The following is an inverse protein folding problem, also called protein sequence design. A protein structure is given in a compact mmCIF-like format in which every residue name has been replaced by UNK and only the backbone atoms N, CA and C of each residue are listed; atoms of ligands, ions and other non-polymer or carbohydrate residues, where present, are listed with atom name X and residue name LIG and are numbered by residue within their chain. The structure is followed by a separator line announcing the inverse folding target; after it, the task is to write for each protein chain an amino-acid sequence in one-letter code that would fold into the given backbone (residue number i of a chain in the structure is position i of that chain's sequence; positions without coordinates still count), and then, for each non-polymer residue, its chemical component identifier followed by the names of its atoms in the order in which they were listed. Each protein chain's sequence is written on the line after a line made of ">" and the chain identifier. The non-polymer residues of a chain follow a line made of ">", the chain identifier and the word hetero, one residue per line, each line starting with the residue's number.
data_IF_691287734350
#
_entry.id   IF_691287734350
#
_cell.length_a   1.000
_cell.length_b   1.000
_cell.length_c   1.000
_cell.angle_alpha   90.00
_cell.angle_beta   90.00
_cell.angle_gamma   90.00
#
_symmetry.space_group_name_H-M   'P 1'
#
loop_
_entity.id
_entity.type
_entity.pdbx_description
1 polymer ?
#
# COMPACT_ATOMS: atom_id res chain seq x y z
N UNK A 1 -19.58 33.34 -23.44
CA UNK A 1 -20.58 32.75 -23.15
C UNK A 1 -20.21 30.56 -23.55
N UNK A 2 -19.72 30.67 -24.65
CA UNK A 2 -19.15 29.44 -24.57
C UNK A 2 -18.27 29.02 -23.96
N UNK A 3 -17.30 29.81 -23.31
CA UNK A 3 -16.12 28.98 -22.55
C UNK A 3 -16.86 29.15 -21.34
N UNK A 4 -17.57 30.12 -20.71
CA UNK A 4 -18.23 29.69 -19.40
C UNK A 4 -18.64 27.98 -19.35
N UNK A 5 -18.75 27.44 -20.78
CA UNK A 5 -19.91 26.20 -20.56
C UNK A 5 -18.67 25.46 -20.90
N UNK A 6 -17.41 25.53 -21.27
CA UNK A 6 -16.39 24.86 -21.45
C UNK A 6 -15.70 24.65 -19.77
N UNK A 7 -15.47 25.82 -19.28
CA UNK A 7 -15.64 25.58 -18.25
C UNK A 7 -16.02 24.91 -16.75
N UNK A 8 -16.95 24.86 -17.11
CA UNK A 8 -18.08 24.22 -16.21
C UNK A 8 -18.40 22.91 -16.75
N UNK A 9 -17.90 22.48 -18.18
CA UNK A 9 -18.09 20.97 -18.53
C UNK A 9 -16.72 20.41 -17.98
N UNK A 10 -15.22 21.16 -18.04
CA UNK A 10 -14.39 20.67 -17.57
C UNK A 10 -14.54 20.02 -15.64
N UNK A 11 -14.78 21.29 -14.95
CA UNK A 11 -14.99 21.22 -13.75
C UNK A 11 -15.81 19.70 -13.44
N UNK A 12 -16.52 19.76 -14.17
CA UNK A 12 -17.32 18.29 -13.66
C UNK A 12 -16.66 16.82 -14.26
N UNK A 13 -15.98 17.35 -15.50
CA UNK A 13 -15.28 15.84 -16.16
C UNK A 13 -14.06 15.73 -15.22
N UNK A 14 -13.41 16.50 -14.31
CA UNK A 14 -12.25 16.45 -13.37
C UNK A 14 -13.17 15.67 -11.95
N UNK A 15 -13.98 16.57 -11.54
CA UNK A 15 -15.00 15.70 -10.32
C UNK A 15 -15.47 14.67 -10.48
N UNK A 16 -15.59 14.20 -11.82
CA UNK A 16 -16.23 12.37 -12.09
C UNK A 16 -15.40 11.30 -12.40
N UNK A 17 -14.03 12.02 -12.97
CA UNK A 17 -12.37 11.55 -12.86
C UNK A 17 -12.33 11.29 -11.38
N UNK A 18 -11.91 12.09 -10.29
CA UNK A 18 -11.52 11.96 -9.57
C UNK A 18 -12.26 10.64 -8.49
N UNK A 19 -13.87 10.78 -8.21
CA UNK A 19 -15.11 10.37 -8.40
C UNK A 19 -14.53 8.56 -8.64
N UNK A 20 -14.11 8.60 -9.79
CA UNK A 20 -14.07 7.48 -10.31
C UNK A 20 -12.69 6.25 -9.84
N UNK A 21 -11.60 7.47 -10.11
CA UNK A 21 -10.59 7.15 -9.26
C UNK A 21 -10.29 6.52 -7.85
N UNK A 22 -10.79 7.47 -7.23
CA UNK A 22 -11.52 7.06 -5.55
C UNK A 22 -12.10 6.04 -5.48
N UNK A 23 -13.07 5.88 -6.57
CA UNK A 23 -13.57 4.84 -6.66
C UNK A 23 -13.35 3.14 -6.87
N UNK A 24 -12.24 3.39 -7.67
CA UNK A 24 -11.85 1.94 -8.45
C UNK A 24 -10.59 1.38 -7.88
N UNK A 25 -9.84 2.72 -6.21
CA UNK A 25 -9.13 2.47 -5.89
C UNK A 25 -9.21 1.25 -4.68
N UNK A 26 -10.82 1.14 -4.33
CA UNK A 26 -11.60 0.33 -3.12
C UNK A 26 -11.69 -1.11 -3.86
N UNK A 27 -12.17 -1.74 -4.92
CA UNK A 27 -12.41 -2.68 -5.62
C UNK A 27 -11.45 -3.84 -6.34
N UNK A 28 -10.92 -3.13 -7.36
CA UNK A 28 -10.11 -4.03 -8.07
C UNK A 28 -8.30 -4.31 -7.55
N UNK A 29 -7.68 -3.88 -6.37
CA UNK A 29 -6.68 -3.56 -6.18
C UNK A 29 -5.77 -4.56 -4.91
N UNK A 30 -7.09 -4.87 -4.02
CA UNK A 30 -6.39 -5.35 -2.52
C UNK A 30 -6.67 -6.76 -2.32
N UNK A 31 -5.74 -7.27 -3.60
CA UNK A 31 -4.93 -8.84 -3.32
C UNK A 31 -4.08 -9.04 -2.52
N UNK A 32 -4.65 -10.52 -1.61
CA UNK A 32 -4.00 -10.68 -1.01
C UNK A 32 -2.42 -12.41 -1.65
N UNK A 33 -0.79 -11.27 -1.19
CA UNK A 33 0.07 -11.89 -1.40
C UNK A 33 0.03 -12.95 -0.09
N UNK A 34 0.98 -13.82 -0.48
CA UNK A 34 1.84 -14.79 0.65
C UNK A 34 3.07 -14.20 1.48
N UNK A 35 4.21 -14.82 1.49
CA UNK A 35 5.18 -13.65 1.58
C UNK A 35 6.53 -14.33 0.79
N UNK A 36 5.94 -14.91 -0.05
CA UNK A 36 6.73 -15.29 -1.76
C UNK A 36 6.46 -13.82 -2.15
N UNK A 37 5.13 -13.81 -2.45
CA UNK A 37 4.93 -12.88 -3.68
C UNK A 37 4.99 -11.70 -3.09
N UNK A 38 4.84 -11.34 -2.07
CA UNK A 38 4.97 -10.06 -0.96
C UNK A 38 6.60 -9.54 -1.05
N UNK A 39 7.69 -10.68 -1.26
CA UNK A 39 9.00 -10.05 -1.31
C UNK A 39 9.43 -10.20 -2.73
N UNK A 40 8.52 -10.84 -3.19
CA UNK A 40 9.49 -10.43 -4.92
C UNK A 40 8.26 -8.82 -5.29
N UNK A 41 6.93 -8.71 -5.05
CA UNK A 41 6.39 -7.13 -4.85
C UNK A 41 7.44 -6.27 -4.37
N UNK A 42 7.53 -6.77 -3.45
CA UNK A 42 8.86 -5.42 -2.94
C UNK A 42 10.14 -5.34 -3.13
N UNK A 43 10.34 -6.54 -4.20
CA UNK A 43 11.94 -6.77 -4.36
C UNK A 43 12.78 -6.58 -3.20
N UNK A 44 12.68 -7.14 -2.14
CA UNK A 44 13.19 -8.03 -0.93
C UNK A 44 13.36 -9.37 -0.98
N UNK A 45 14.51 -9.42 -0.09
CA UNK A 45 14.99 -11.23 0.00
C UNK A 45 13.86 -11.06 1.30
N UNK A 46 13.01 -12.70 1.03
CA UNK A 46 12.13 -13.41 1.85
C UNK A 46 12.77 -13.32 3.24
N UNK A 47 13.51 -13.40 3.74
CA UNK A 47 14.37 -13.29 4.93
C UNK A 47 14.23 -11.99 5.83
N UNK A 48 14.19 -10.87 4.91
CA UNK A 48 14.31 -9.45 5.12
C UNK A 48 12.76 -8.91 5.45
N UNK A 49 12.00 -9.85 4.47
CA UNK A 49 10.87 -9.77 4.78
C UNK A 49 10.40 -10.41 6.29
N UNK A 50 10.61 -11.62 6.43
CA UNK A 50 10.53 -12.32 7.54
C UNK A 50 10.98 -11.43 8.78
N UNK A 51 12.24 -11.05 8.85
CA UNK A 51 12.45 -10.02 9.88
C UNK A 51 11.47 -8.60 10.38
N UNK A 52 11.14 -8.12 9.03
CA UNK A 52 9.86 -7.44 9.14
C UNK A 52 8.67 -7.29 9.72
N UNK A 53 8.20 -8.75 9.55
CA UNK A 53 7.22 -9.17 9.65
C UNK A 53 7.41 -9.68 11.03
N UNK A 54 8.50 -10.49 11.82
CA UNK A 54 8.51 -10.79 13.31
C UNK A 54 9.27 -9.19 14.12
N UNK A 55 9.21 -8.11 13.32
CA UNK A 55 9.75 -6.79 14.10
C UNK A 55 8.04 -6.49 14.32
N UNK A 56 6.78 -6.71 13.63
CA UNK A 56 6.19 -5.66 13.50
C UNK A 56 5.87 -4.55 12.60
N UNK A 57 7.20 -4.22 11.71
CA UNK A 57 7.72 -3.43 10.78
C UNK A 57 6.57 -2.82 10.05
N UNK A 58 6.02 -4.07 9.12
CA UNK A 58 5.05 -4.46 7.92
C UNK A 58 3.65 -4.55 8.60
N UNK A 59 2.90 -4.28 7.46
CA UNK A 59 1.73 -4.83 7.72
C UNK A 59 1.40 -6.22 7.39
N UNK A 60 1.14 -7.39 8.34
CA UNK A 60 0.98 -8.76 8.12
C UNK A 60 -0.49 -9.08 8.84
N UNK A 61 -0.69 -9.68 8.53
CA UNK A 61 -2.33 -10.97 8.91
C UNK A 61 -1.56 -12.40 8.97
N UNK A 62 -2.52 -13.20 10.27
CA UNK A 62 -1.96 -14.20 10.51
C UNK A 62 -3.40 -15.38 10.95
N UNK A 63 -3.85 -16.20 10.18
CA UNK A 63 -5.33 -16.60 10.92
C UNK A 63 -5.07 -17.37 12.36
N UNK A 64 -3.81 -17.58 12.89
CA UNK A 64 -3.07 -17.90 14.18
C UNK A 64 -2.14 -17.60 14.57
N UNK A 65 -1.94 -17.82 15.50
CA UNK A 65 -0.48 -17.83 16.05
C UNK A 65 0.80 -19.32 15.67
N UNK A 66 1.35 -18.32 14.83
CA UNK A 66 2.57 -19.17 14.01
C UNK A 66 2.07 -19.99 12.98
N UNK A 67 0.61 -19.51 12.19
CA UNK A 67 -0.14 -19.74 11.09
C UNK A 67 1.27 -19.07 9.74
N UNK A 68 0.91 -18.92 8.33
CA UNK A 68 0.94 -18.45 7.55
C UNK A 68 1.24 -17.11 7.56
N UNK A 69 1.50 -16.22 7.33
CA UNK A 69 1.68 -15.06 6.97
C UNK A 69 1.10 -14.77 5.74
N UNK A 70 0.40 -13.13 5.74
CA UNK A 70 -0.38 -12.59 4.38
C UNK A 70 -0.20 -11.32 4.37
N UNK A 71 -0.43 -10.79 3.25
CA UNK A 71 0.15 -9.49 3.25
C UNK A 71 -0.93 -8.57 1.85
N UNK A 72 -1.85 -7.66 2.78
CA UNK A 72 -2.42 -6.66 1.68
C UNK A 72 -1.81 -6.22 0.86
N UNK A 73 -2.18 -6.42 -0.87
CA UNK A 73 -0.74 -5.26 -1.48
C UNK A 73 -1.36 -3.58 -1.06
N UNK A 74 -2.35 -3.16 -0.88
CA UNK A 74 -3.07 -2.18 -0.60
C UNK A 74 -2.20 -1.64 0.85
N UNK A 75 -2.40 -2.48 2.01
CA UNK A 75 -1.22 -2.00 2.98
C UNK A 75 0.30 -2.07 2.69
N UNK A 76 1.08 -2.91 1.92
CA UNK A 76 1.87 -3.24 1.58
C UNK A 76 2.66 -1.42 0.71
N UNK A 77 1.48 -0.78 -0.67
CA UNK A 77 1.91 -0.04 -0.80
C UNK A 77 1.96 1.55 -0.09
N UNK A 78 1.08 1.35 1.00
CA UNK A 78 0.76 2.54 2.15
C UNK A 78 2.23 2.71 2.58
N UNK A 79 2.36 1.39 3.43
CA UNK A 79 3.49 1.03 4.04
C UNK A 79 4.98 1.61 3.15
N UNK A 80 4.81 1.63 2.08
CA UNK A 80 5.60 2.28 1.31
C UNK A 80 5.91 3.87 0.61
N UNK A 81 5.11 3.82 0.90
CA UNK A 81 4.68 5.74 0.45
C UNK A 81 4.86 6.02 1.82
N UNK A 82 4.36 5.35 3.14
CA UNK A 82 4.82 6.25 4.56
C UNK A 82 6.30 6.10 4.92
N UNK A 83 7.07 5.86 3.91
CA UNK A 83 8.62 5.74 4.34
C UNK A 83 9.55 4.28 4.19
N UNK A 84 8.72 2.97 4.01
CA UNK A 84 8.83 1.57 4.23
C UNK A 84 9.91 1.48 5.01
N UNK A 85 10.96 0.64 4.50
CA UNK A 85 12.30 0.21 5.16
C UNK A 85 13.25 1.55 5.81
N UNK A 86 13.41 2.65 5.07
CA UNK A 86 14.04 3.31 5.43
C UNK A 86 13.61 4.25 6.79
N UNK A 87 12.45 4.54 6.81
CA UNK A 87 11.58 4.93 8.11
C UNK A 87 11.74 3.83 9.33
N UNK A 88 11.70 2.75 8.74
CA UNK A 88 11.71 1.49 10.17
C UNK A 88 13.26 0.94 10.47
N UNK A 89 14.45 1.94 9.54
CA UNK A 89 15.47 1.69 10.01
C UNK A 89 15.93 3.08 10.65
N UNK A 90 15.65 3.94 10.60
CA UNK A 90 15.75 5.24 11.34
C UNK A 90 15.09 4.73 12.58
N UNK A 91 13.66 4.57 12.67
CA UNK A 91 13.13 4.32 13.91
C UNK A 91 14.01 3.30 14.73
N UNK A 92 14.61 2.26 14.14
CA UNK A 92 15.33 1.22 15.04
C UNK A 92 16.80 2.08 15.82
N UNK A 93 17.43 3.12 14.66
CA UNK A 93 18.76 3.58 15.48
C UNK A 93 18.24 5.32 16.58
N UNK A 94 17.12 5.26 15.86
CA UNK A 94 16.75 6.40 17.36
C UNK A 94 16.32 5.30 18.88
N UNK A 95 15.88 4.44 18.83
CA UNK A 95 15.89 3.56 19.70
C UNK A 95 17.03 3.00 20.37
N UNK A 96 17.84 3.00 20.14
CA UNK A 96 19.37 2.76 20.38
C UNK A 96 20.16 3.33 20.93
#
# INVERSE_FOLDING_TARGET
>A
MIDLLIDRLVERVAAAVVARLENGRGDQGDEWFDSAQAAEYLRLHRDTLRRLAAARAIPTEQDGRGCKLFFRRSALDDWRQSGGRVRHLAALADAA
#
